data_IF_588087831487
#
_entry.id   IF_588087831487
#
_cell.length_a   1.000
_cell.length_b   1.000
_cell.length_c   1.000
_cell.angle_alpha   90.00
_cell.angle_beta   90.00
_cell.angle_gamma   90.00
#
_symmetry.space_group_name_H-M   'P 1'
#
loop_
_entity.id
_entity.type
_entity.pdbx_description
1 polymer ?
#
# COMPACT_ATOMS: atom_id res chain seq x y z
N UNK A 1 -11.80 -3.66 -6.07
CA UNK A 1 -10.44 -4.33 -5.20
C UNK A 1 -9.91 -5.78 -5.32
N UNK A 2 -8.98 -5.79 -6.03
CA UNK A 2 -8.18 -7.12 -6.86
C UNK A 2 -7.54 -8.24 -5.62
N UNK A 3 -6.80 -7.50 -4.52
CA UNK A 3 -6.36 -7.90 -3.14
C UNK A 3 -7.60 -8.01 -2.12
N UNK A 4 -8.50 -7.74 -2.45
CA UNK A 4 -9.00 -7.78 -1.18
C UNK A 4 -9.67 -9.75 -1.12
N UNK A 5 -10.26 -10.39 -0.07
CA UNK A 5 -10.58 -11.60 -0.30
C UNK A 5 -11.91 -11.33 -0.58
N UNK A 6 -12.20 -12.29 -1.22
CA UNK A 6 -14.16 -12.67 -1.49
C UNK A 6 -14.66 -13.28 0.11
N UNK A 7 -15.72 -13.40 0.43
CA UNK A 7 -16.32 -14.17 1.37
C UNK A 7 -16.73 -15.34 0.78
N UNK A 8 -16.99 -15.23 -0.55
CA UNK A 8 -17.15 -17.06 -1.00
C UNK A 8 -16.29 -18.16 -0.88
N UNK A 9 -14.59 -17.22 -1.52
CA UNK A 9 -13.45 -18.15 -2.13
C UNK A 9 -12.86 -18.35 -0.91
N UNK A 10 -12.87 -17.32 -0.10
CA UNK A 10 -11.64 -17.16 1.33
C UNK A 10 -10.15 -16.12 0.06
N UNK A 11 -10.39 -16.19 -1.14
CA UNK A 11 -9.47 -15.97 -1.65
C UNK A 11 -8.93 -14.87 -2.39
N UNK A 12 -8.36 -14.02 -3.01
CA UNK A 12 -8.55 -12.27 -3.47
C UNK A 12 -8.40 -13.14 -5.21
N UNK A 13 -9.21 -12.18 -5.91
CA UNK A 13 -9.14 -12.38 -7.41
C UNK A 13 -7.80 -12.34 -7.87
N UNK A 14 -7.01 -11.47 -7.49
CA UNK A 14 -5.81 -11.41 -8.25
C UNK A 14 -4.69 -13.04 -7.80
N UNK A 15 -5.16 -13.45 -6.93
CA UNK A 15 -4.49 -14.94 -6.54
C UNK A 15 -5.50 -15.84 -7.18
N UNK A 16 -6.19 -16.01 -7.04
CA UNK A 16 -7.37 -16.58 -8.30
C UNK A 16 -7.09 -16.67 -9.72
N UNK A 17 -6.20 -15.90 -10.53
CA UNK A 17 -6.17 -15.75 -11.77
C UNK A 17 -4.77 -15.79 -11.55
N UNK A 18 -3.64 -15.25 -10.92
CA UNK A 18 -2.48 -15.62 -10.97
C UNK A 18 -1.66 -16.52 -10.13
N UNK A 19 -2.39 -17.63 -9.49
CA UNK A 19 -1.21 -17.95 -8.20
C UNK A 19 -0.71 -17.59 -7.53
N UNK A 20 -1.00 -15.90 -7.28
CA UNK A 20 0.14 -15.49 -6.22
C UNK A 20 -0.63 -13.88 -6.33
N UNK A 21 0.07 -13.88 -4.79
CA UNK A 21 -0.49 -12.35 -4.82
C UNK A 21 0.62 -11.54 -5.39
N UNK A 22 -0.30 -10.09 -5.75
CA UNK A 22 0.67 -9.08 -6.22
C UNK A 22 1.30 -8.66 -5.66
N UNK A 23 2.84 -8.36 -6.33
CA UNK A 23 3.91 -7.64 -5.73
C UNK A 23 3.49 -6.60 -4.98
N UNK A 24 3.46 -6.15 -4.22
CA UNK A 24 3.43 -4.50 -3.65
C UNK A 24 5.04 -3.71 -3.85
N UNK A 25 4.66 -2.60 -4.02
CA UNK A 25 5.69 -1.62 -3.80
C UNK A 25 6.55 -1.94 -2.68
N UNK A 26 6.26 -2.19 -1.54
CA UNK A 26 7.14 -2.52 -0.38
C UNK A 26 7.66 -4.35 -0.72
N UNK A 27 7.24 -4.60 -1.20
CA UNK A 27 7.68 -6.47 -1.63
C UNK A 27 8.89 -5.40 -2.14
N UNK A 28 9.10 -4.86 -3.27
CA UNK A 28 10.30 -4.38 -4.08
C UNK A 28 11.13 -3.81 -3.47
N UNK A 29 10.85 -3.15 -2.00
CA UNK A 29 11.81 -2.53 -1.21
C UNK A 29 12.16 -3.20 0.07
N UNK A 30 11.87 -4.45 0.49
CA UNK A 30 11.48 -5.59 1.57
C UNK A 30 12.46 -6.32 0.91
N UNK A 31 13.94 -7.20 1.60
CA UNK A 31 14.13 -8.37 0.94
C UNK A 31 13.32 -9.72 1.30
N UNK A 32 13.30 -9.95 0.78
CA UNK A 32 12.43 -11.19 0.73
C UNK A 32 13.35 -12.22 2.26
N UNK A 33 12.26 -12.49 3.20
CA UNK A 33 12.89 -13.55 4.22
C UNK A 33 13.45 -14.84 3.70
N UNK A 34 14.60 -14.70 4.50
CA UNK A 34 15.70 -15.84 4.52
C UNK A 34 14.63 -17.08 4.98
N UNK A 35 14.31 -18.13 4.00
CA UNK A 35 14.20 -19.36 4.55
C UNK A 35 15.48 -19.88 5.37
N UNK A 36 15.23 -19.71 6.68
CA UNK A 36 16.28 -20.01 7.76
C UNK A 36 15.89 -21.34 8.27
N UNK A 37 16.03 -22.62 8.20
CA UNK A 37 15.67 -23.67 9.43
C UNK A 37 16.48 -23.99 10.39
N UNK A 38 16.90 -22.55 10.89
CA UNK A 38 17.08 -22.45 12.51
C UNK A 38 16.88 -21.21 12.97
N UNK A 39 16.00 -21.42 14.27
CA UNK A 39 15.78 -20.65 15.13
C UNK A 39 16.58 -19.48 15.45
N UNK A 40 16.14 -17.59 14.85
CA UNK A 40 16.73 -16.89 15.38
C UNK A 40 17.57 -16.52 16.38
N UNK A 41 18.54 -16.05 16.77
CA UNK A 41 19.04 -15.73 17.97
C UNK A 41 18.65 -14.46 18.25
N UNK A 42 18.44 -14.00 19.69
CA UNK A 42 18.37 -12.55 19.88
C UNK A 42 19.43 -11.28 19.15
N UNK A 43 20.42 -11.80 19.22
CA UNK A 43 20.94 -10.98 18.04
C UNK A 43 20.86 -10.38 16.81
N UNK A 44 20.17 -11.60 16.32
CA UNK A 44 19.59 -11.72 14.60
C UNK A 44 18.48 -11.00 14.67
N UNK A 45 17.52 -11.21 15.66
CA UNK A 45 16.52 -11.02 16.06
C UNK A 45 16.64 -8.85 16.04
N UNK A 46 17.68 -8.06 16.38
CA UNK A 46 18.11 -7.01 17.10
C UNK A 46 18.59 -6.55 15.66
N UNK A 47 19.46 -7.25 15.19
CA UNK A 47 20.25 -6.55 13.85
C UNK A 47 19.07 -6.66 12.17
N UNK A 48 18.25 -8.04 12.52
CA UNK A 48 17.00 -7.84 11.29
C UNK A 48 15.93 -6.56 11.72
N UNK A 49 15.45 -6.37 12.71
CA UNK A 49 15.22 -5.21 13.07
C UNK A 49 15.70 -3.77 12.59
N UNK A 50 16.87 -3.69 13.09
CA UNK A 50 17.96 -2.27 12.29
C UNK A 50 17.71 -2.27 10.99
N UNK A 51 18.21 -3.48 9.61
CA UNK A 51 17.69 -3.80 8.65
C UNK A 51 16.73 -3.63 7.98
N UNK A 52 15.32 -3.65 8.97
CA UNK A 52 14.69 -3.38 8.37
C UNK A 52 13.75 -2.31 8.24
N UNK A 53 14.19 -1.41 9.81
CA UNK A 53 13.64 0.03 9.55
C UNK A 53 14.49 0.79 9.15
N UNK A 54 15.54 0.65 8.72
CA UNK A 54 17.01 0.92 7.44
C UNK A 54 16.05 0.78 6.41
N UNK A 55 15.38 -0.46 5.68
CA UNK A 55 14.78 -0.38 4.49
C UNK A 55 13.54 0.16 4.60
N UNK A 56 12.54 0.52 5.46
CA UNK A 56 11.35 0.97 5.78
C UNK A 56 11.06 1.81 5.13
N UNK A 57 12.18 2.55 5.75
CA UNK A 57 11.54 4.21 6.87
C UNK A 57 12.09 5.04 5.31
N UNK A 58 12.93 4.62 4.34
CA UNK A 58 12.90 5.55 3.25
C UNK A 58 12.33 5.11 2.20
N UNK A 59 11.91 3.95 2.25
CA UNK A 59 10.87 3.57 1.12
C UNK A 59 9.25 4.36 1.95
N UNK A 60 8.88 4.58 2.76
CA UNK A 60 8.00 5.16 3.41
C UNK A 60 7.92 6.10 3.26
N UNK A 61 9.03 7.55 3.32
CA UNK A 61 9.20 8.62 2.85
C UNK A 61 9.35 8.80 1.49
N UNK A 62 9.90 7.98 0.60
CA UNK A 62 9.24 8.07 -0.79
C UNK A 62 8.10 7.91 -1.24
N UNK A 63 7.36 6.62 -0.85
CA UNK A 63 5.63 6.34 -1.22
C UNK A 63 5.23 7.86 -0.95
N UNK A 64 5.65 8.10 0.23
CA UNK A 64 4.49 9.36 1.02
C UNK A 64 4.92 10.55 0.11
N UNK A 65 5.59 10.93 -0.71
CA UNK A 65 6.45 12.29 -1.03
C UNK A 65 5.59 12.07 -2.45
N UNK A 66 5.40 10.62 -3.31
CA UNK A 66 4.41 10.11 -4.53
C UNK A 66 3.11 10.93 -4.09
N UNK A 67 2.80 10.21 -2.99
CA UNK A 67 1.54 10.16 -2.52
C UNK A 67 0.65 11.79 -2.32
N UNK A 68 1.53 12.42 -1.80
CA UNK A 68 1.60 14.00 -1.67
C UNK A 68 0.98 14.68 -3.07
N UNK A 69 2.13 14.32 -4.38
CA UNK A 69 2.40 15.04 -5.49
C UNK A 69 0.78 14.40 -5.95
N UNK A 70 0.61 12.82 -6.25
CA UNK A 70 -0.48 12.36 -6.87
C UNK A 70 -2.02 13.34 -6.31
N UNK A 71 -1.97 13.37 -4.81
CA UNK A 71 -3.27 14.35 -4.45
C UNK A 71 -3.17 15.55 -4.86
N UNK A 72 -2.09 16.09 -5.07
CA UNK A 72 -2.51 17.58 -5.38
C UNK A 72 -2.34 17.51 -7.26
N UNK A 73 -2.27 16.34 -7.71
CA UNK A 73 -2.64 16.48 -9.42
C UNK A 73 -3.90 15.88 -9.19
N UNK A 74 -4.62 15.22 -8.21
CA UNK A 74 -5.95 14.88 -8.25
C UNK A 74 -7.16 16.06 -8.06
N UNK A 75 -6.68 16.79 -7.01
CA UNK A 75 -7.37 17.83 -6.31
C UNK A 75 -7.00 18.92 -7.34
N UNK A 76 -6.28 19.25 -8.19
CA UNK A 76 -5.92 20.31 -9.69
C UNK A 76 -7.14 19.77 -10.34
N UNK A 77 -7.11 18.56 -10.73
CA UNK A 77 -7.82 17.73 -11.90
C UNK A 77 -9.02 17.91 -11.29
N UNK A 78 -10.16 17.96 -10.24
CA UNK A 78 -10.69 17.78 -9.70
C UNK A 78 -11.45 19.07 -9.53
N UNK A 79 -10.80 20.24 -9.14
CA UNK A 79 -11.14 21.66 -9.34
C UNK A 79 -10.89 21.91 -10.55
N UNK A 80 -10.29 21.85 -11.37
CA UNK A 80 -10.73 22.00 -12.71
C UNK A 80 -12.25 21.74 -13.34
N UNK A 81 -12.37 20.92 -12.94
CA UNK A 81 -13.94 20.27 -13.57
C UNK A 81 -15.08 20.51 -12.88
N UNK A 82 -14.89 21.16 -11.30
CA UNK A 82 -15.66 21.39 -10.59
C UNK A 82 -16.21 22.22 -10.73
N UNK A 83 -17.47 22.32 -10.69
CA UNK A 83 -18.73 23.30 -10.67
C UNK A 83 -19.11 23.67 -8.88
N UNK A 84 -19.21 25.54 -8.41
CA UNK A 84 -19.48 25.48 -7.55
C UNK A 84 -20.89 24.96 -7.39
N UNK A 85 -21.38 24.35 -6.85
CA UNK A 85 -22.78 23.87 -6.44
C UNK A 85 -22.91 24.70 -5.15
N UNK A 86 -24.14 25.52 -5.55
CA UNK A 86 -25.00 25.91 -3.60
C UNK A 86 -25.99 24.91 -3.53
N UNK A 87 -25.92 24.39 -2.58
CA UNK A 87 -27.23 23.70 -1.96
C UNK A 87 -27.77 23.87 -1.31
N UNK A 88 -29.47 24.37 -1.62
CA UNK A 88 -30.37 25.12 -1.07
C UNK A 88 -30.81 23.87 0.07
N UNK A 89 -31.27 24.92 1.41
CA UNK A 89 -31.81 23.32 2.62
C UNK A 89 -32.91 22.14 2.00
N UNK A 90 -33.55 22.05 0.70
CA UNK A 90 -34.15 21.42 0.08
C UNK A 90 -33.76 20.48 -0.70
N UNK A 91 -32.30 20.77 -1.20
CA UNK A 91 -32.04 19.64 -2.21
C UNK A 91 -31.16 18.47 -2.10
N UNK A 92 -32.12 18.05 -1.42
CA UNK A 92 -31.69 16.61 -0.10
C UNK A 92 -33.11 15.56 -0.73
N UNK A 93 -32.57 15.05 -1.92
CA UNK A 93 -33.27 13.58 -1.88
C UNK A 93 -32.24 12.11 -1.97
#
# INVERSE_FOLDING_TARGET
>A
LRTAPSDSTEQSPAFLMFGRHPRHPLDLCLPAPRSLDQHPTENDLSDYRKRLLANLLPAYVTTREILDISHEKQARQYNRHHRPVQFEPDDLV
#
